data_IF_146165216766
#
_entry.id   IF_146165216766
#
_cell.length_a   1.000
_cell.length_b   1.000
_cell.length_c   1.000
_cell.angle_alpha   90.00
_cell.angle_beta   90.00
_cell.angle_gamma   90.00
#
_symmetry.space_group_name_H-M   'P 1'
#
loop_
_entity.id
_entity.type
_entity.pdbx_description
1 polymer ?
#
# COMPACT_ATOMS: atom_id res chain seq x y z
N UNK A 1 -12.19 -6.14 18.91
CA UNK A 1 -12.17 -5.77 17.51
C UNK A 1 -11.76 -4.57 17.18
N UNK A 2 -11.00 -3.75 17.08
CA UNK A 2 -10.62 -2.21 17.04
C UNK A 2 -10.39 -2.33 15.18
N UNK A 3 -12.00 -1.07 15.13
CA UNK A 3 -12.09 -0.86 13.27
C UNK A 3 -10.63 -0.24 13.06
N UNK A 4 -10.21 0.16 11.77
CA UNK A 4 -8.99 0.70 11.44
C UNK A 4 -9.77 2.51 11.05
N UNK A 5 -8.88 2.97 11.67
CA UNK A 5 -9.37 4.55 11.99
C UNK A 5 -9.06 4.82 10.33
N UNK A 6 -10.24 5.92 9.74
CA UNK A 6 -10.32 6.50 8.51
C UNK A 6 -10.36 7.96 9.45
N UNK A 7 -9.49 8.74 9.36
CA UNK A 7 -9.24 10.24 9.78
C UNK A 7 -10.09 10.93 8.45
N UNK A 8 -11.08 11.81 8.66
CA UNK A 8 -12.03 12.43 7.70
C UNK A 8 -11.48 14.22 7.57
N UNK A 9 -10.24 14.31 7.14
CA UNK A 9 -10.12 16.21 7.48
C UNK A 9 -11.05 16.55 6.20
N UNK A 10 -12.25 16.91 6.17
CA UNK A 10 -13.02 17.52 4.86
C UNK A 10 -14.32 18.54 5.47
N UNK A 11 -14.34 20.22 4.89
CA UNK A 11 -14.98 20.64 5.39
C UNK A 11 -16.68 20.30 4.96
N UNK A 12 -16.56 19.54 3.75
CA UNK A 12 -17.85 19.14 2.95
C UNK A 12 -18.55 18.13 3.63
N UNK A 13 -20.03 18.23 4.39
CA UNK A 13 -20.78 17.40 4.84
C UNK A 13 -21.20 16.22 4.16
N UNK A 14 -21.43 15.93 3.01
CA UNK A 14 -21.80 15.08 1.64
C UNK A 14 -21.05 14.15 2.21
N UNK A 15 -19.73 14.57 1.43
CA UNK A 15 -18.69 14.13 1.03
C UNK A 15 -18.17 13.16 2.61
N UNK A 16 -18.22 13.55 3.95
CA UNK A 16 -18.28 12.99 5.13
C UNK A 16 -19.16 11.70 5.19
N UNK A 17 -20.20 11.99 5.03
CA UNK A 17 -21.56 11.14 4.74
C UNK A 17 -20.86 10.00 3.71
N UNK A 18 -20.63 10.34 2.57
CA UNK A 18 -20.32 9.47 1.84
C UNK A 18 -19.39 8.65 1.54
N UNK A 19 -17.70 9.25 2.50
CA UNK A 19 -16.87 8.36 2.40
C UNK A 19 -17.26 7.44 3.56
N UNK A 20 -18.09 7.79 4.97
CA UNK A 20 -18.84 7.27 6.11
C UNK A 20 -19.58 6.13 5.56
N UNK A 21 -20.78 6.02 4.41
CA UNK A 21 -20.76 4.79 3.96
C UNK A 21 -20.36 3.86 3.20
N UNK A 22 -19.20 4.28 2.27
CA UNK A 22 -18.44 3.51 1.49
C UNK A 22 -17.65 3.14 2.29
N UNK A 23 -16.89 3.54 3.89
CA UNK A 23 -16.21 2.83 4.80
C UNK A 23 -16.67 2.29 5.82
N UNK A 24 -18.28 2.09 6.02
CA UNK A 24 -18.67 1.63 7.35
C UNK A 24 -18.84 0.55 7.67
N UNK A 25 -18.70 -0.47 6.92
CA UNK A 25 -18.50 -2.02 7.32
C UNK A 25 -16.89 -2.38 7.98
N UNK A 26 -15.58 -1.35 7.51
CA UNK A 26 -14.06 -1.45 7.19
C UNK A 26 -13.28 -0.79 8.29
N UNK A 27 -14.38 0.41 8.33
CA UNK A 27 -13.36 1.72 9.31
C UNK A 27 -14.45 2.31 9.95
N UNK A 28 -13.36 2.72 11.30
CA UNK A 28 -13.78 3.37 12.36
C UNK A 28 -13.79 5.08 11.84
N UNK A 29 -14.75 5.55 11.14
CA UNK A 29 -14.55 6.76 10.60
C UNK A 29 -14.49 7.87 11.32
N UNK A 30 -13.13 8.99 12.02
CA UNK A 30 -13.41 9.75 12.72
C UNK A 30 -13.12 11.06 11.74
N UNK A 31 -13.66 11.86 11.98
CA UNK A 31 -13.88 13.47 11.52
C UNK A 31 -12.89 14.39 12.38
N UNK A 32 -11.76 14.74 11.68
CA UNK A 32 -10.98 15.85 12.50
C UNK A 32 -11.28 16.91 11.90
N UNK A 33 -10.81 18.04 12.97
CA UNK A 33 -11.61 19.46 12.37
C UNK A 33 -9.82 20.11 11.65
N UNK A 34 -9.10 19.54 12.03
CA UNK A 34 -7.85 20.68 11.08
C UNK A 34 -6.50 19.53 11.05
N UNK A 35 -5.31 20.05 10.61
CA UNK A 35 -3.76 19.37 10.28
C UNK A 35 -3.74 19.15 11.43
N UNK A 36 -3.32 20.50 12.59
CA UNK A 36 -2.66 19.46 14.36
C UNK A 36 -3.51 18.71 14.62
N UNK A 37 -4.60 18.01 14.55
CA UNK A 37 -5.30 17.29 15.43
C UNK A 37 -5.17 15.48 14.63
N UNK A 38 -4.97 15.99 13.08
CA UNK A 38 -4.89 14.98 12.13
C UNK A 38 -3.88 14.48 12.67
N UNK A 39 -2.50 15.24 12.49
CA UNK A 39 -1.08 15.05 13.37
C UNK A 39 -0.96 13.78 13.96
N UNK A 40 -1.73 14.78 15.44
CA UNK A 40 -1.63 13.62 16.77
C UNK A 40 -2.55 12.35 16.74
N UNK A 41 -3.27 12.65 16.05
CA UNK A 41 -4.09 11.14 15.74
C UNK A 41 -3.28 9.97 15.28
N UNK A 42 -2.46 10.96 13.88
CA UNK A 42 -1.81 9.97 13.37
C UNK A 42 -0.88 9.36 14.10
N UNK A 43 0.11 9.96 14.77
CA UNK A 43 1.16 10.02 16.00
C UNK A 43 1.17 8.51 16.67
N UNK A 44 -0.19 8.38 17.02
CA UNK A 44 -0.76 7.25 18.26
C UNK A 44 -1.41 6.11 17.40
N UNK A 45 -1.85 6.13 15.94
CA UNK A 45 -2.71 5.11 14.96
C UNK A 45 -1.85 3.97 14.50
N UNK A 46 -2.31 2.90 14.68
CA UNK A 46 -1.48 1.78 13.77
C UNK A 46 -0.75 2.43 12.33
N UNK A 47 -0.09 1.81 12.17
CA UNK A 47 0.72 1.90 10.35
C UNK A 47 -0.65 1.92 9.38
N UNK A 48 -1.51 0.88 10.12
CA UNK A 48 -2.72 1.01 8.54
C UNK A 48 -3.44 2.01 8.65
N UNK A 49 -3.21 3.31 9.53
CA UNK A 49 -4.32 4.07 9.44
C UNK A 49 -4.49 4.55 8.19
N UNK A 50 -5.57 5.16 7.68
CA UNK A 50 -6.03 6.21 6.48
C UNK A 50 -6.49 7.23 6.72
N UNK A 51 -6.50 8.28 5.91
CA UNK A 51 -6.91 9.72 5.93
C UNK A 51 -7.41 10.08 4.53
N UNK A 52 -8.43 10.79 4.91
CA UNK A 52 -8.73 11.47 3.28
C UNK A 52 -8.76 12.47 3.75
N UNK A 53 -8.26 13.83 3.05
CA UNK A 53 -8.15 15.27 3.21
C UNK A 53 -8.30 16.54 1.86
N UNK A 54 -8.87 17.52 2.42
CA UNK A 54 -8.69 18.67 1.69
C UNK A 54 -7.75 19.22 1.47
N UNK A 55 -6.93 18.81 0.52
CA UNK A 55 -5.92 19.24 0.11
C UNK A 55 -5.53 21.02 0.47
N UNK A 56 -6.44 21.71 0.60
CA UNK A 56 -6.29 22.99 0.77
C UNK A 56 -7.14 23.67 1.16
N UNK A 57 -7.44 22.67 2.70
CA UNK A 57 -7.96 22.79 3.89
C UNK A 57 -6.77 23.90 4.94
N UNK A 58 -7.86 24.34 5.53
CA UNK A 58 -6.61 25.60 6.64
C UNK A 58 -6.03 26.65 5.99
N UNK A 59 -6.23 27.18 4.93
CA UNK A 59 -5.10 28.44 4.63
C UNK A 59 -6.53 29.43 4.75
N UNK A 60 -6.96 30.24 5.56
CA UNK A 60 -8.06 31.37 5.19
C UNK A 60 -7.33 32.50 3.90
N UNK A 61 -8.18 32.53 2.30
CA UNK A 61 -7.65 33.55 1.58
C UNK A 61 -6.37 32.48 0.92
N UNK A 62 -6.04 31.64 0.96
CA UNK A 62 -5.21 30.54 -0.25
C UNK A 62 -5.27 29.82 -0.75
N UNK A 63 -4.95 29.91 -2.36
CA UNK A 63 -5.66 29.05 -3.52
C UNK A 63 -4.65 27.84 -3.60
N UNK A 64 -3.83 27.92 -2.90
CA UNK A 64 -2.36 26.17 -3.00
C UNK A 64 -2.90 25.15 -2.06
N UNK A 65 -2.05 24.11 -2.64
CA UNK A 65 -2.06 23.11 -1.68
C UNK A 65 -1.51 23.72 -0.18
N UNK A 66 -2.36 22.91 0.66
CA UNK A 66 -1.38 23.24 2.26
C UNK A 66 0.03 22.36 1.97
N UNK A 67 0.58 23.64 2.91
CA UNK A 67 2.31 22.76 3.23
C UNK A 67 2.26 22.11 4.49
N UNK A 68 0.77 21.72 5.23
CA UNK A 68 0.85 20.37 6.17
C UNK A 68 0.11 19.35 5.61
N UNK A 69 0.10 19.40 4.94
CA UNK A 69 0.12 18.34 3.65
C UNK A 69 1.22 17.47 3.53
N UNK A 70 1.85 18.01 2.84
CA UNK A 70 3.58 17.57 2.89
C UNK A 70 4.13 17.34 3.62
N UNK A 71 3.94 18.12 5.04
CA UNK A 71 4.64 18.30 6.18
C UNK A 71 4.20 16.35 6.85
N UNK A 72 2.78 16.30 6.90
CA UNK A 72 2.22 15.13 7.22
C UNK A 72 2.55 13.80 6.08
N UNK A 73 2.91 13.92 4.94
CA UNK A 73 3.34 12.88 3.90
C UNK A 73 4.80 12.45 4.02
N UNK A 74 5.73 13.65 4.75
CA UNK A 74 6.98 13.24 5.33
C UNK A 74 6.89 12.76 6.81
N UNK A 75 5.97 13.00 7.51
CA UNK A 75 6.44 12.80 8.66
C UNK A 75 5.73 11.38 8.76
N UNK A 76 4.24 10.96 7.90
CA UNK A 76 4.47 9.52 8.07
C UNK A 76 3.85 8.89 6.91
N UNK A 77 5.16 8.55 6.47
CA UNK A 77 5.31 7.68 4.95
C UNK A 77 4.94 6.35 4.69
N UNK A 78 4.01 5.98 6.27
CA UNK A 78 3.26 4.81 6.04
C UNK A 78 1.45 4.84 6.48
N UNK A 79 1.41 5.84 6.07
CA UNK A 79 -0.20 6.49 6.19
C UNK A 79 -0.70 6.40 4.78
N UNK A 80 -1.93 5.53 4.43
CA UNK A 80 -2.26 6.00 3.48
C UNK A 80 -3.03 7.20 3.09
N UNK A 81 -2.98 8.33 2.34
CA UNK A 81 -3.72 9.66 1.79
C UNK A 81 -4.42 9.90 0.57
N UNK A 82 -5.43 9.94 1.11
CA UNK A 82 -6.45 10.42 -0.30
C UNK A 82 -6.75 11.91 -0.44
N UNK A 83 -6.60 12.99 -1.08
CA UNK A 83 -6.89 13.76 -1.36
C UNK A 83 -8.20 14.01 -1.97
N UNK A 84 -9.17 14.31 -1.54
CA UNK A 84 -10.50 15.05 -2.01
C UNK A 84 -10.72 16.29 -2.28
N UNK A 85 -11.21 16.64 -3.72
CA UNK A 85 -11.06 17.96 -4.07
C UNK A 85 -11.93 18.11 -5.90
N UNK A 86 -12.20 19.07 -5.79
CA UNK A 86 -12.88 19.76 -7.25
C UNK A 86 -11.77 19.41 -8.23
N UNK A 87 -12.36 18.42 -9.40
CA UNK A 87 -10.97 18.76 -10.32
C UNK A 87 -11.42 20.26 -11.28
N UNK A 88 -10.67 21.31 -11.17
CA UNK A 88 -10.47 22.59 -11.95
C UNK A 88 -9.56 22.77 -13.10
N UNK A 89 -9.78 22.84 -14.47
CA UNK A 89 -8.94 23.40 -15.32
C UNK A 89 -7.87 24.15 -15.01
N UNK A 90 -7.99 25.23 -14.42
CA UNK A 90 -6.90 26.11 -13.96
C UNK A 90 -5.80 25.47 -12.35
N UNK A 91 -6.05 23.82 -12.08
CA UNK A 91 -5.11 23.64 -11.10
C UNK A 91 -4.74 21.59 -11.31
N UNK A 92 -4.65 21.53 -12.48
CA UNK A 92 -4.03 20.20 -13.35
C UNK A 92 -2.70 19.83 -12.54
N UNK A 93 -1.98 21.08 -12.42
CA UNK A 93 -0.56 21.18 -11.93
C UNK A 93 -0.52 20.76 -10.55
N UNK A 94 -1.78 21.40 -9.89
CA UNK A 94 -1.66 20.04 -8.28
C UNK A 94 -1.75 18.99 -7.76
N UNK A 95 -2.69 17.82 -9.00
CA UNK A 95 -2.98 16.76 -9.11
C UNK A 95 -1.50 16.53 -9.37
N UNK A 96 -0.45 16.96 -10.42
CA UNK A 96 0.79 16.46 -10.09
C UNK A 96 1.73 16.32 -8.95
N UNK A 97 1.61 17.52 -8.53
CA UNK A 97 2.49 17.76 -7.19
C UNK A 97 2.32 17.02 -6.39
N UNK A 98 1.07 16.53 -6.16
CA UNK A 98 0.01 16.01 -4.93
C UNK A 98 0.51 13.96 -5.01
N UNK A 99 0.53 13.89 -6.62
CA UNK A 99 1.64 12.48 -6.97
C UNK A 99 2.77 12.04 -6.12
N UNK A 100 3.79 13.77 -6.28
CA UNK A 100 4.69 13.78 -6.40
C UNK A 100 5.08 13.67 -4.65
N UNK A 101 4.04 14.51 -3.60
CA UNK A 101 3.88 14.39 -2.57
C UNK A 101 3.71 12.70 -2.07
N UNK A 102 3.15 11.94 -2.73
CA UNK A 102 3.20 10.87 -2.28
C UNK A 102 1.44 10.67 -1.58
N UNK A 103 0.72 11.56 -2.52
CA UNK A 103 -0.78 10.96 -2.70
C UNK A 103 -1.36 9.72 -2.95
N UNK A 104 -2.26 9.16 -2.36
CA UNK A 104 -2.18 7.58 -3.00
C UNK A 104 -3.37 7.54 -4.23
N UNK A 105 -4.59 8.55 -3.98
CA UNK A 105 -5.79 8.38 -4.44
C UNK A 105 -6.13 9.89 -4.63
N UNK A 106 -7.02 10.29 -5.95
CA UNK A 106 -7.81 11.34 -5.41
C UNK A 106 -9.14 11.05 -5.98
N UNK A 107 -10.26 11.55 -5.04
CA UNK A 107 -11.47 11.27 -4.88
C UNK A 107 -12.07 12.74 -6.15
N UNK A 108 -11.99 12.48 -6.71
CA UNK A 108 -12.52 13.96 -7.58
C UNK A 108 -14.15 14.30 -7.11
N UNK A 109 -14.22 15.60 -6.85
CA UNK A 109 -15.62 15.85 -6.36
C UNK A 109 -16.77 15.74 -7.02
N UNK A 110 -16.44 16.59 -8.29
CA UNK A 110 -17.42 16.16 -9.23
C UNK A 110 -17.50 15.25 -9.89
N UNK A 111 -17.35 13.87 -9.49
CA UNK A 111 -16.78 12.79 -10.38
C UNK A 111 -17.56 11.75 -10.03
N UNK A 112 -16.69 11.49 -8.34
CA UNK A 112 -17.01 10.16 -7.78
C UNK A 112 -17.85 10.54 -6.91
N UNK A 113 -19.13 10.70 -7.36
CA UNK A 113 -20.20 11.36 -6.51
C UNK A 113 -21.14 10.24 -5.88
N UNK A 114 -21.13 9.11 -6.03
CA UNK A 114 -21.16 8.12 -5.72
C UNK A 114 -20.90 7.14 -4.68
N UNK A 115 -20.80 6.64 -3.42
CA UNK A 115 -20.72 5.48 -2.69
C UNK A 115 -19.96 4.28 -3.20
N UNK A 116 -20.30 4.23 -4.30
CA UNK A 116 -19.74 2.82 -4.72
C UNK A 116 -17.94 3.41 -5.45
N UNK A 117 -18.59 4.62 -6.11
CA UNK A 117 -16.97 5.42 -6.86
C UNK A 117 -15.76 5.43 -5.75
N UNK A 118 -16.83 6.26 -4.44
CA UNK A 118 -15.61 6.41 -3.12
C UNK A 118 -14.85 4.93 -2.92
N UNK A 119 -15.79 3.99 -2.85
CA UNK A 119 -15.54 3.07 -2.41
C UNK A 119 -14.25 2.18 -2.69
N UNK A 120 -14.65 2.35 -4.37
CA UNK A 120 -13.53 1.64 -5.21
C UNK A 120 -12.32 2.56 -5.00
N UNK A 121 -12.26 3.76 -4.72
CA UNK A 121 -10.85 4.55 -4.51
C UNK A 121 -10.33 4.18 -3.26
N UNK A 122 -11.29 4.18 -2.26
CA UNK A 122 -10.84 3.71 -0.95
C UNK A 122 -9.97 2.20 -1.15
N UNK A 123 -10.53 1.14 -2.32
CA UNK A 123 -10.14 -0.60 -2.45
C UNK A 123 -8.65 -0.08 -3.34
N UNK A 124 -8.26 0.99 -4.48
CA UNK A 124 -7.55 1.27 -5.34
C UNK A 124 -6.23 1.16 -4.50
N UNK A 125 -6.53 2.23 -3.36
CA UNK A 125 -5.56 2.14 -2.37
C UNK A 125 -4.43 0.68 -1.57
N UNK A 126 -5.08 -0.10 -2.13
CA UNK A 126 -4.11 -1.99 -1.59
C UNK A 126 -2.61 -1.74 -2.08
N UNK A 127 -2.18 -2.15 -1.43
CA UNK A 127 -0.76 -2.33 -1.74
C UNK A 127 0.40 -0.91 -1.13
N UNK A 128 -0.58 -0.05 -0.50
CA UNK A 128 1.10 0.98 -0.14
C UNK A 128 1.70 0.29 0.84
N UNK A 129 1.39 -0.29 2.01
CA UNK A 129 1.96 -0.59 2.42
C UNK A 129 3.38 -1.54 1.63
N UNK A 130 2.86 -2.26 1.01
CA UNK A 130 3.72 -3.27 0.04
C UNK A 130 4.91 -2.03 -0.69
N UNK A 131 4.53 -0.71 -0.74
CA UNK A 131 5.21 -0.21 -1.76
C UNK A 131 5.93 0.83 -0.69
N UNK A 132 5.71 1.45 0.19
CA UNK A 132 6.26 1.80 1.64
C UNK A 132 7.24 0.83 1.64
N UNK A 133 7.13 -0.13 2.05
CA UNK A 133 8.40 -1.25 2.36
C UNK A 133 9.74 -1.09 1.74
N UNK A 134 9.03 -1.23 0.34
CA UNK A 134 9.59 -0.95 -1.02
C UNK A 134 10.74 0.21 -1.09
N UNK A 135 9.59 1.01 -0.47
CA UNK A 135 10.42 2.69 -0.59
C UNK A 135 11.53 2.74 0.81
N UNK A 136 11.12 2.82 1.92
CA UNK A 136 11.69 3.17 2.98
C UNK A 136 12.37 2.30 4.27
N UNK A 137 11.94 0.89 3.58
CA UNK A 137 12.22 -0.12 5.20
C UNK A 137 13.21 -1.58 4.00
N UNK A 138 13.79 -1.10 3.05
CA UNK A 138 14.41 -2.29 2.31
C UNK A 138 15.81 -2.08 3.12
N UNK A 139 16.73 -3.41 3.01
CA UNK A 139 18.04 -3.07 3.59
C UNK A 139 19.01 -2.62 2.36
N UNK A 140 19.65 -1.60 3.17
CA UNK A 140 20.76 -0.83 2.55
C UNK A 140 21.70 -1.39 1.79
N UNK A 141 21.87 -2.86 1.43
CA UNK A 141 22.27 -3.73 0.37
C UNK A 141 21.64 -3.99 -0.85
N UNK A 142 20.24 -3.77 -0.36
CA UNK A 142 19.29 -3.76 -1.62
C UNK A 142 20.18 -2.75 -2.65
N UNK A 143 20.42 -2.61 -4.22
CA UNK A 143 20.94 -2.32 -5.29
C UNK A 143 19.41 -1.68 -5.75
N UNK A 144 20.25 -0.24 -6.22
CA UNK A 144 18.50 0.77 -6.90
C UNK A 144 17.76 -0.33 -8.42
N UNK A 145 18.95 -1.55 -8.32
CA UNK A 145 18.43 -1.74 -9.45
C UNK A 145 17.45 -3.56 -8.97
N UNK A 146 17.67 -3.55 -7.69
CA UNK A 146 16.83 -4.79 -6.83
C UNK A 146 15.36 -3.77 -6.54
N UNK A 147 15.88 -2.66 -6.24
CA UNK A 147 14.48 -1.57 -5.79
C UNK A 147 13.38 -1.55 -7.23
N UNK A 148 14.33 -1.11 -8.16
CA UNK A 148 13.56 -1.42 -9.83
C UNK A 148 12.67 -2.57 -9.86
N UNK A 149 13.18 -3.73 -9.77
CA UNK A 149 12.60 -5.46 -9.94
C UNK A 149 11.53 -5.29 -8.68
N UNK A 150 11.82 -5.03 -7.51
CA UNK A 150 10.96 -4.97 -5.97
C UNK A 150 9.55 -4.12 -6.70
N UNK A 151 9.63 -2.85 -7.09
CA UNK A 151 8.73 -1.86 -7.39
C UNK A 151 7.88 -2.36 -8.53
N UNK A 152 8.77 -3.08 -9.84
CA UNK A 152 7.59 -3.67 -10.91
C UNK A 152 6.91 -5.16 -10.24
N UNK A 153 7.44 -5.77 -9.96
CA UNK A 153 7.04 -6.97 -9.17
C UNK A 153 5.58 -6.49 -8.27
N UNK A 154 6.19 -5.95 -7.47
CA UNK A 154 4.75 -4.75 -6.55
C UNK A 154 3.53 -4.60 -7.73
N UNK A 155 3.52 -3.90 -8.24
CA UNK A 155 2.69 -3.03 -9.63
C UNK A 155 2.30 -4.24 -10.18
N UNK A 156 3.12 -5.57 -11.06
CA UNK A 156 2.82 -6.73 -11.60
C UNK A 156 1.36 -7.73 -10.12
N UNK A 157 2.04 -7.36 -9.04
CA UNK A 157 1.21 -8.32 -8.43
C UNK A 157 -0.35 -7.56 -8.37
N UNK A 158 -0.13 -6.48 -7.76
CA UNK A 158 -1.73 -5.30 -7.73
C UNK A 158 -2.29 -5.60 -8.91
N UNK A 159 -2.34 -6.30 -10.22
CA UNK A 159 -2.45 -6.34 -11.61
C UNK A 159 -2.79 -7.72 -11.51
N UNK A 160 -2.99 -8.53 -10.77
CA UNK A 160 -2.52 -9.84 -11.10
C UNK A 160 -1.85 -10.64 -12.14
N UNK A 161 -0.79 -9.98 -12.33
CA UNK A 161 0.05 -10.62 -13.67
C UNK A 161 0.36 -11.33 -13.34
N UNK A 162 1.70 -12.54 -13.97
CA UNK A 162 2.56 -13.81 -13.73
C UNK A 162 3.66 -13.08 -14.18
N UNK A 163 4.83 -14.13 -13.93
CA UNK A 163 6.92 -13.74 -14.44
C UNK A 163 6.79 -13.28 -15.63
N UNK A 164 6.25 -13.58 -17.03
CA UNK A 164 6.34 -13.07 -18.10
C UNK A 164 6.19 -11.71 -18.12
N UNK A 165 4.87 -11.34 -17.20
CA UNK A 165 5.04 -9.70 -16.94
C UNK A 165 5.35 -9.24 -16.25
N UNK A 166 6.29 -9.76 -15.50
CA UNK A 166 7.38 -8.60 -14.57
C UNK A 166 8.78 -8.40 -16.07
N UNK A 167 8.40 -9.32 -16.54
CA UNK A 167 9.79 -9.16 -17.42
C UNK A 167 9.75 -8.34 -18.63
N UNK A 168 7.88 -8.61 -18.94
CA UNK A 168 7.55 -7.28 -19.61
C UNK A 168 7.84 -6.36 -19.14
N UNK A 169 7.49 -5.41 -17.99
CA UNK A 169 7.40 -4.84 -17.35
C UNK A 169 8.52 -4.14 -17.20
N UNK A 170 9.77 -4.57 -17.00
CA UNK A 170 11.36 -4.18 -17.40
C UNK A 170 12.04 -4.12 -18.41
N UNK A 171 11.20 -4.37 -19.33
CA UNK A 171 11.66 -4.66 -20.94
C UNK A 171 13.48 -5.77 -21.21
N UNK A 172 13.10 -6.54 -20.18
CA UNK A 172 13.59 -8.05 -19.67
C UNK A 172 13.48 -8.84 -20.47
N UNK A 173 14.49 -9.82 -20.94
CA UNK A 173 13.96 -11.39 -21.07
C UNK A 173 13.87 -11.97 -19.33
N UNK A 174 13.15 -13.25 -19.27
CA UNK A 174 13.14 -14.14 -18.15
C UNK A 174 14.61 -14.21 -18.00
N UNK A 175 15.45 -14.64 -18.73
CA UNK A 175 16.99 -15.26 -18.30
C UNK A 175 17.55 -13.50 -17.98
N UNK A 176 17.48 -12.84 -18.46
CA UNK A 176 17.97 -11.19 -17.95
C UNK A 176 17.32 -10.86 -16.60
N UNK A 177 15.83 -11.03 -16.04
CA UNK A 177 15.65 -10.84 -15.24
C UNK A 177 15.58 -12.01 -14.07
N UNK A 178 15.92 -12.94 -14.26
CA UNK A 178 16.64 -13.88 -13.21
C UNK A 178 17.93 -13.80 -12.80
N UNK A 179 18.77 -13.43 -13.84
CA UNK A 179 19.92 -12.50 -13.09
C UNK A 179 19.99 -11.43 -12.83
N UNK A 180 19.32 -10.17 -12.46
CA UNK A 180 18.86 -9.63 -12.14
C UNK A 180 18.46 -9.64 -10.39
N UNK A 181 17.89 -10.78 -10.31
CA UNK A 181 17.66 -11.19 -8.83
C UNK A 181 18.56 -11.49 -8.62
N UNK A 182 19.17 -12.67 -8.73
CA UNK A 182 20.22 -13.32 -8.51
C UNK A 182 21.53 -12.32 -7.68
N UNK A 183 22.03 -11.12 -9.13
CA UNK A 183 23.00 -9.84 -8.70
C UNK A 183 22.55 -9.37 -7.71
N UNK A 184 21.26 -9.31 -6.93
CA UNK A 184 20.83 -8.17 -6.40
C UNK A 184 20.08 -8.58 -4.85
N UNK A 185 20.21 -10.04 -4.80
CA UNK A 185 20.17 -10.96 -3.67
C UNK A 185 18.98 -10.93 -3.62
N UNK A 186 18.07 -10.80 -4.37
CA UNK A 186 16.47 -11.13 -4.47
C UNK A 186 16.23 -12.55 -5.06
N UNK A 187 15.20 -13.17 -4.52
CA UNK A 187 14.02 -14.07 -5.02
C UNK A 187 13.95 -14.41 -6.26
N UNK A 188 13.99 -15.55 -7.37
CA UNK A 188 13.45 -15.62 -8.19
C UNK A 188 12.29 -15.14 -8.79
N UNK A 189 12.27 -14.90 -10.15
CA UNK A 189 11.20 -13.88 -10.42
C UNK A 189 9.92 -14.44 -9.80
N UNK A 190 9.66 -15.37 -9.99
CA UNK A 190 8.08 -16.54 -9.68
C UNK A 190 7.62 -16.36 -8.01
N UNK A 191 9.38 -16.93 -7.39
CA UNK A 191 8.82 -16.54 -5.66
C UNK A 191 8.84 -14.67 -5.71
N UNK A 192 9.54 -14.13 -6.06
CA UNK A 192 8.90 -12.37 -5.70
C UNK A 192 7.99 -12.37 -5.62
N UNK A 193 7.21 -12.97 -7.48
CA UNK A 193 5.61 -12.49 -7.60
C UNK A 193 4.85 -12.99 -6.46
N UNK A 194 4.92 -13.98 -5.83
CA UNK A 194 4.67 -14.77 -4.57
C UNK A 194 4.41 -14.28 -3.54
N UNK A 195 5.96 -13.48 -2.94
CA UNK A 195 5.90 -12.85 -2.16
C UNK A 195 5.26 -10.97 -1.96
N UNK A 196 5.25 -10.16 -3.22
CA UNK A 196 4.06 -9.45 -3.68
C UNK A 196 2.81 -9.77 -3.65
N UNK A 197 2.37 -10.63 -3.85
CA UNK A 197 1.09 -11.26 -3.44
C UNK A 197 0.59 -11.16 -2.10
N UNK A 198 1.77 -12.02 -1.46
CA UNK A 198 1.34 -12.95 0.25
C UNK A 198 1.53 -11.26 0.74
N UNK A 199 2.12 -10.60 0.52
CA UNK A 199 2.67 -8.92 1.41
C UNK A 199 0.88 -7.97 1.28
N UNK A 200 0.41 -8.33 -0.42
CA UNK A 200 -0.82 -7.55 -0.66
C UNK A 200 -2.06 -8.17 -0.22
N UNK A 201 -2.03 -9.49 0.39
CA UNK A 201 -3.19 -10.44 0.86
C UNK A 201 -2.54 -9.81 2.78
N UNK A 202 -1.40 -9.71 2.95
CA UNK A 202 -1.39 -9.71 4.48
C UNK A 202 -1.85 -8.11 4.44
N UNK A 203 -0.96 -7.18 4.14
CA UNK A 203 -1.74 -5.95 4.03
C UNK A 203 -3.71 -6.11 4.22
N UNK A 204 -4.32 -7.00 2.98
CA UNK A 204 -5.61 -7.08 3.37
C UNK A 204 -5.91 -7.82 4.62
N UNK A 205 -5.86 -8.67 5.16
CA UNK A 205 -5.77 -9.89 6.17
C UNK A 205 -6.02 -8.98 7.52
N UNK A 206 -5.23 -7.93 8.04
CA UNK A 206 -5.54 -6.99 9.04
C UNK A 206 -6.45 -6.20 8.84
N UNK A 207 -7.45 -6.65 7.90
CA UNK A 207 -8.61 -5.78 7.83
C UNK A 207 -9.44 -7.25 8.12
N UNK A 208 -9.92 -7.05 9.22
CA UNK A 208 -11.31 -8.42 9.93
C UNK A 208 -12.55 -8.33 9.02
N UNK A 209 -13.19 -7.57 8.05
CA UNK A 209 -13.61 -7.79 7.36
C UNK A 209 -14.26 -7.95 6.06
N UNK A 210 -12.00 -8.24 5.28
CA UNK A 210 -12.22 -9.23 4.52
C UNK A 210 -12.45 -10.68 4.50
N UNK A 211 -12.91 -11.35 3.82
CA UNK A 211 -13.03 -12.76 3.85
C UNK A 211 -12.24 -13.15 3.38
N UNK A 212 -11.19 -14.43 4.02
CA UNK A 212 -9.92 -15.17 3.85
C UNK A 212 -9.80 -15.56 1.78
N UNK A 213 -11.73 -15.84 1.25
CA UNK A 213 -11.54 -16.43 -0.15
C UNK A 213 -11.81 -14.55 -0.99
N UNK A 214 -12.53 -13.73 -0.38
CA UNK A 214 -12.14 -12.33 -0.92
C UNK A 214 -10.92 -11.94 -1.22
N UNK A 215 -10.12 -11.94 -0.49
CA UNK A 215 -8.30 -12.11 -0.44
C UNK A 215 -7.73 -12.58 -1.43
N UNK A 216 -8.10 -13.49 -0.84
CA UNK A 216 -7.64 -14.24 -2.03
C UNK A 216 -7.71 -14.52 -3.81
N UNK A 217 -9.14 -14.40 -3.88
CA UNK A 217 -9.29 -13.43 -5.15
C UNK A 217 -8.88 -12.50 -6.29
N UNK A 218 -8.73 -11.50 -4.97
CA UNK A 218 -8.00 -9.87 -4.94
C UNK A 218 -6.71 -10.25 -5.09
N UNK A 219 -5.92 -11.22 -4.82
CA UNK A 219 -4.52 -11.95 -4.82
C UNK A 219 -4.28 -12.35 -6.08
N UNK A 220 -5.41 -12.86 -6.83
CA UNK A 220 -5.23 -13.85 -8.18
C UNK A 220 -4.64 -15.14 -7.44
N UNK A 221 -5.48 -15.78 -6.51
CA UNK A 221 -5.69 -16.68 -5.81
C UNK A 221 -7.24 -17.67 -6.03
N UNK A 222 -7.34 -18.80 -6.92
CA UNK A 222 -8.25 -19.09 -7.41
C UNK A 222 -9.63 -20.24 -6.07
N UNK A 223 -8.63 -20.24 -5.16
CA UNK A 223 -9.74 -20.51 -3.99
C UNK A 223 -9.11 -19.93 -2.40
N UNK A 224 -9.68 -19.84 -1.25
CA UNK A 224 -8.82 -19.71 -0.02
C UNK A 224 -7.93 -20.69 0.71
N UNK A 225 -8.02 -21.45 0.40
CA UNK A 225 -7.10 -22.68 0.50
C UNK A 225 -6.11 -22.63 -0.62
N UNK A 226 -5.63 -22.06 -1.34
CA UNK A 226 -4.69 -21.47 -2.27
C UNK A 226 -4.08 -20.61 -1.28
N UNK A 227 -4.75 -19.32 -1.04
CA UNK A 227 -3.97 -18.53 -0.30
C UNK A 227 -3.28 -18.78 0.73
N UNK A 228 -4.40 -20.08 1.76
CA UNK A 228 -3.79 -20.53 2.70
C UNK A 228 -2.85 -21.20 3.13
N UNK A 229 -2.04 -22.05 1.75
CA UNK A 229 -1.23 -22.40 1.50
C UNK A 229 -0.18 -22.09 1.64
N UNK A 230 -0.16 -21.44 0.36
CA UNK A 230 0.83 -20.14 0.53
C UNK A 230 1.19 -19.28 1.06
N UNK A 231 0.31 -18.37 2.10
CA UNK A 231 0.58 -17.87 3.48
C UNK A 231 1.59 -18.38 4.56
N UNK A 232 1.12 -20.24 4.65
CA UNK A 232 1.57 -20.85 5.95
C UNK A 232 2.81 -21.72 4.87
N UNK A 233 3.14 -21.40 3.88
CA UNK A 233 4.55 -21.79 3.26
C UNK A 233 5.42 -19.97 3.55
N UNK A 234 5.27 -19.32 3.20
CA UNK A 234 5.94 -18.03 3.17
C UNK A 234 5.93 -17.04 4.62
N UNK A 235 5.23 -17.42 5.51
CA UNK A 235 5.08 -16.41 6.95
C UNK A 235 5.21 -17.67 8.25
N UNK A 236 5.09 -19.06 7.66
CA UNK A 236 4.90 -20.37 8.58
C UNK A 236 3.43 -20.04 9.29
N UNK A 237 2.53 -18.80 9.39
CA UNK A 237 1.49 -19.09 10.15
C UNK A 237 0.15 -18.82 8.38
N UNK A 238 -1.01 -19.16 9.10
CA UNK A 238 -1.79 -18.95 8.63
C UNK A 238 -2.92 -17.83 8.31
N UNK A 239 -3.66 -17.85 7.52
CA UNK A 239 -4.89 -15.95 7.77
C UNK A 239 -5.44 -15.81 8.99
N UNK A 240 -5.75 -17.18 9.50
CA UNK A 240 -6.62 -16.98 11.09
C UNK A 240 -5.44 -16.39 11.87
N UNK A 241 -4.31 -16.94 11.92
CA UNK A 241 -3.00 -16.94 12.86
C UNK A 241 -2.54 -15.36 12.71
N UNK A 242 -2.21 -15.21 11.46
CA UNK A 242 -1.84 -13.86 10.82
C UNK A 242 -2.82 -12.59 11.75
N UNK A 243 -4.29 -12.59 11.54
CA UNK A 243 -4.80 -11.90 11.95
C UNK A 243 -4.73 -11.23 13.31
N UNK A 244 -4.19 -12.24 14.38
CA UNK A 244 -4.11 -11.96 15.74
C UNK A 244 -2.84 -11.27 16.02
N UNK A 245 -1.74 -11.52 15.38
CA UNK A 245 -0.58 -11.25 15.14
C UNK A 245 -0.23 -10.10 14.60
N UNK A 246 -1.01 -9.96 13.81
CA UNK A 246 -0.73 -8.76 12.80
C UNK A 246 0.17 -9.22 11.10
N UNK A 247 -0.80 -9.38 10.22
CA UNK A 247 -0.59 -10.37 8.89
C UNK A 247 0.37 -9.42 8.19
N UNK A 248 0.71 -8.08 7.96
CA UNK A 248 1.59 -7.16 6.66
C UNK A 248 2.84 -7.56 7.52
N UNK A 249 2.59 -6.73 8.99
CA UNK A 249 3.97 -7.10 9.96
C UNK A 249 4.85 -8.44 10.12
N UNK A 250 4.14 -9.41 10.04
CA UNK A 250 4.16 -10.92 10.41
C UNK A 250 5.44 -11.06 8.88
N UNK A 251 4.35 -10.87 8.08
CA UNK A 251 4.79 -10.97 6.22
C UNK A 251 5.99 -10.62 5.97
N UNK A 252 5.86 -9.18 6.18
CA UNK A 252 6.87 -8.14 5.95
C UNK A 252 8.29 -8.60 6.79
N UNK A 253 8.58 -8.61 7.89
CA UNK A 253 9.47 -9.31 8.64
C UNK A 253 9.89 -10.69 7.95
N UNK A 254 9.14 -11.70 7.73
CA UNK A 254 9.23 -12.37 6.80
C UNK A 254 10.28 -12.78 5.79
N UNK A 255 9.58 -11.75 4.69
CA UNK A 255 10.10 -11.01 3.66
C UNK A 255 11.38 -10.96 3.81
N UNK A 256 11.59 -10.03 4.69
CA UNK A 256 13.07 -8.97 4.80
C UNK A 256 13.89 -9.78 5.05
N UNK A 257 13.50 -10.97 6.15
CA UNK A 257 14.19 -12.41 7.16
C UNK A 257 15.06 -12.91 5.56
N UNK A 258 14.13 -13.33 4.53
CA UNK A 258 14.77 -14.23 3.29
C UNK A 258 15.61 -13.06 2.48
N UNK A 259 15.08 -12.11 2.44
CA UNK A 259 16.41 -11.20 1.60
C UNK A 259 17.69 -11.18 2.33
N UNK A 260 17.57 -10.94 3.78
CA UNK A 260 18.65 -11.29 4.77
C UNK A 260 19.93 -12.64 4.39
N UNK A 261 18.64 -13.38 4.60
CA UNK A 261 19.37 -14.89 4.16
C UNK A 261 19.96 -15.02 3.00
N UNK A 262 19.57 -14.73 1.63
CA UNK A 262 19.69 -14.83 0.54
C UNK A 262 21.02 -13.34 0.17
N UNK A 263 21.18 -12.76 0.81
CA UNK A 263 22.73 -12.03 0.71
C UNK A 263 23.55 -12.45 1.63
N UNK A 264 23.26 -13.27 2.71
CA UNK A 264 24.18 -14.12 3.15
C UNK A 264 24.73 -15.43 2.39
N UNK A 265 24.03 -16.11 2.06
CA UNK A 265 24.35 -17.15 1.03
C UNK A 265 25.30 -16.63 -0.19
N UNK A 266 24.97 -15.29 -0.81
CA UNK A 266 25.63 -14.77 -1.26
C UNK A 266 26.51 -14.56 -1.16
N UNK A 267 27.43 -13.82 -0.43
CA UNK A 267 28.45 -13.31 0.75
C UNK A 267 29.13 -14.63 1.11
N UNK A 268 28.19 -16.00 1.53
CA UNK A 268 29.29 -16.70 2.33
C UNK A 268 29.33 -17.99 0.96
N UNK A 269 28.91 -18.52 -0.06
CA UNK A 269 29.69 -18.88 -1.21
C UNK A 269 31.00 -18.02 -1.99
N UNK A 270 31.75 -17.90 -1.21
CA UNK A 270 33.51 -18.47 -1.35
C UNK A 270 33.94 -19.20 -0.88
N UNK A 271 33.67 -20.62 -1.68
CA UNK A 271 34.57 -21.63 -1.51
C UNK A 271 35.66 -22.02 -2.34
N UNK A 272 36.56 -21.48 -2.18
CA UNK A 272 37.86 -22.03 -3.22
C UNK A 272 37.91 -21.18 -4.73
#
# INVERSE_FOLDING_TARGET
MRTRPLYILHSDAVLRERVHRASAERFECITVPGWAVLMEALASAPLTAMAVVDPYAEIPGRKDLSPQLQTLLGRFPSVTILAALEIRPGRFHDLRTLGEWGVSEIIALDRDETTESIARKIRSTQGRLVRSLIGHSLPSFISSRGRAVLGAASEVATRGGQGRDLAQALNLSDRALLRWCERSSLPAPRRLLAWMRILLAAEMLDHPEQTVLGVAHTCGYATDSSLRRAMQEFTGATPSELRETGAFATAADAFLSELLKLREEATGASPN
#
